data_IF_335586087972
#
_entry.id   IF_335586087972
#
_cell.length_a   1.000
_cell.length_b   1.000
_cell.length_c   1.000
_cell.angle_alpha   90.00
_cell.angle_beta   90.00
_cell.angle_gamma   90.00
#
_symmetry.space_group_name_H-M   'P 1'
#
loop_
_entity.id
_entity.type
_entity.pdbx_description
1 polymer ?
#
# COMPACT_ATOMS: atom_id res chain seq x y z
N UNK A 1 1.94 14.77 -19.20
CA UNK A 1 1.69 14.01 -18.83
C UNK A 1 2.33 13.82 -17.63
N UNK A 2 2.37 12.94 -16.46
CA UNK A 2 3.56 12.60 -15.16
C UNK A 2 3.34 11.12 -14.67
N UNK A 3 4.32 10.96 -14.46
CA UNK A 3 4.60 9.19 -13.57
C UNK A 3 4.68 9.55 -12.22
N UNK A 4 4.00 8.31 -11.88
CA UNK A 4 3.77 8.30 -10.43
C UNK A 4 3.90 6.77 -10.14
N UNK A 5 4.35 6.48 -8.79
CA UNK A 5 4.89 5.03 -8.50
C UNK A 5 4.87 4.56 -7.25
N UNK A 6 4.39 3.48 -6.64
CA UNK A 6 4.47 3.05 -5.47
C UNK A 6 5.34 2.18 -5.54
N UNK A 7 6.52 2.52 -4.68
CA UNK A 7 7.47 1.03 -4.29
C UNK A 7 7.45 0.51 -2.99
N UNK A 8 6.75 -0.92 -3.24
CA UNK A 8 6.79 -1.57 -1.96
C UNK A 8 8.08 -2.71 -2.05
N UNK A 9 8.21 -3.37 -0.89
CA UNK A 9 9.10 -4.42 -0.78
C UNK A 9 9.40 -5.49 -1.78
N UNK A 10 7.84 -5.94 -2.37
CA UNK A 10 7.28 -7.13 -3.13
C UNK A 10 7.47 -6.51 -4.59
N UNK A 11 6.90 -5.41 -4.73
CA UNK A 11 6.27 -5.17 -6.28
C UNK A 11 6.07 -3.52 -6.36
N UNK A 12 6.45 -2.81 -7.33
CA UNK A 12 6.54 -1.75 -7.46
C UNK A 12 5.68 -1.24 -9.09
N UNK A 13 4.92 -0.39 -8.81
CA UNK A 13 3.67 -0.14 -9.30
C UNK A 13 4.08 1.37 -9.97
N UNK A 14 4.44 1.08 -11.41
CA UNK A 14 4.71 2.60 -12.07
C UNK A 14 3.10 2.87 -13.08
N UNK A 15 2.69 3.81 -12.49
CA UNK A 15 1.67 4.45 -13.76
C UNK A 15 2.02 6.07 -14.59
N UNK A 16 1.56 6.12 -15.52
CA UNK A 16 1.21 7.03 -16.60
C UNK A 16 0.23 7.60 -16.55
N UNK A 17 -0.06 9.06 -16.11
CA UNK A 17 -1.34 10.08 -16.18
C UNK A 17 -1.59 10.67 -17.10
N UNK A 18 -2.42 11.24 -17.66
CA UNK A 18 -2.69 12.28 -18.60
C UNK A 18 -2.52 13.68 -18.17
N UNK A 19 -3.27 14.93 -18.74
CA UNK A 19 -3.55 15.79 -17.98
C UNK A 19 -4.95 16.16 -17.15
N UNK A 20 -6.03 15.15 -17.53
CA UNK A 20 -7.29 14.58 -16.60
C UNK A 20 -6.93 13.61 -15.98
N UNK A 21 -5.68 13.53 -15.15
CA UNK A 21 -5.18 12.60 -14.06
C UNK A 21 -5.61 11.13 -14.15
N UNK A 22 -6.41 10.70 -15.39
CA UNK A 22 -6.67 8.88 -15.83
C UNK A 22 -5.37 8.64 -16.12
N UNK A 23 -5.16 6.79 -15.62
CA UNK A 23 -4.02 6.47 -15.77
C UNK A 23 -4.43 6.08 -17.53
N UNK A 24 -3.54 5.78 -17.81
CA UNK A 24 -3.35 5.75 -19.20
C UNK A 24 -2.26 4.49 -19.42
N UNK A 25 -1.45 4.12 -18.70
CA UNK A 25 -0.53 3.32 -18.41
C UNK A 25 -0.32 2.69 -17.07
N UNK A 26 -0.01 1.29 -16.87
CA UNK A 26 0.20 0.30 -15.28
C UNK A 26 1.45 -0.49 -15.69
N UNK A 27 2.30 -0.09 -15.13
CA UNK A 27 4.18 -1.21 -15.26
C UNK A 27 3.62 -2.00 -13.69
N UNK A 28 3.93 -3.05 -13.75
CA UNK A 28 4.09 -4.01 -12.05
C UNK A 28 5.36 -4.43 -12.05
N UNK A 29 6.56 -4.77 -11.38
CA UNK A 29 7.71 -4.73 -11.71
C UNK A 29 7.81 -5.42 -10.01
N UNK A 30 8.23 -6.77 -10.34
CA UNK A 30 9.30 -7.55 -8.89
C UNK A 30 9.92 -6.25 -8.75
N UNK A 31 10.34 -5.38 -7.32
CA UNK A 31 10.92 -4.85 -6.80
C UNK A 31 12.27 -5.00 -6.74
N UNK A 32 12.78 -6.13 -6.48
CA UNK A 32 13.90 -6.79 -6.42
C UNK A 32 14.78 -6.79 -8.05
N UNK A 33 14.41 -7.17 -8.77
CA UNK A 33 14.25 -7.54 -10.21
C UNK A 33 14.20 -6.30 -10.83
N UNK A 34 14.34 -4.86 -10.34
CA UNK A 34 14.29 -3.81 -11.49
C UNK A 34 16.09 -3.05 -11.02
N UNK A 35 16.70 -2.92 -12.54
CA UNK A 35 17.38 -2.73 -12.88
C UNK A 35 17.23 -1.46 -14.22
N UNK A 36 18.97 -0.99 -14.08
CA UNK A 36 18.38 0.16 -15.67
C UNK A 36 18.44 -0.41 -16.74
N UNK A 37 18.72 -1.77 -17.36
CA UNK A 37 17.87 -2.36 -18.24
C UNK A 37 16.55 -2.76 -18.23
N UNK A 38 15.96 -3.02 -17.46
CA UNK A 38 14.49 -3.64 -17.23
C UNK A 38 13.71 -2.38 -17.20
N UNK A 39 14.75 -0.97 -16.57
CA UNK A 39 13.76 0.22 -16.65
C UNK A 39 13.70 0.66 -17.98
N UNK A 40 14.91 0.70 -18.91
CA UNK A 40 14.75 0.94 -20.32
C UNK A 40 14.17 0.03 -20.91
N UNK A 41 13.98 -1.54 -20.76
CA UNK A 41 12.81 -1.64 -21.37
C UNK A 41 11.41 -1.24 -21.30
N UNK A 42 10.82 -1.26 -20.64
CA UNK A 42 9.31 -0.89 -19.62
C UNK A 42 9.37 0.72 -19.95
N UNK A 43 10.25 1.50 -19.76
CA UNK A 43 9.99 2.80 -20.41
C UNK A 43 10.69 2.98 -21.59
N UNK A 44 10.73 2.51 -22.51
CA UNK A 44 10.96 2.84 -23.55
C UNK A 44 10.00 3.36 -24.69
N UNK A 45 8.86 2.65 -24.23
CA UNK A 45 8.19 3.27 -25.19
C UNK A 45 7.41 5.27 -24.95
N UNK A 46 8.13 5.93 -23.75
CA UNK A 46 7.92 6.96 -23.90
C UNK A 46 8.58 7.53 -24.35
N UNK A 47 10.19 7.20 -24.96
CA UNK A 47 10.94 7.46 -25.77
C UNK A 47 10.09 7.21 -27.28
N UNK A 48 9.82 6.06 -27.50
CA UNK A 48 9.49 5.87 -29.22
C UNK A 48 8.37 6.43 -29.38
N UNK A 49 7.41 7.25 -28.37
CA UNK A 49 6.58 7.87 -28.72
C UNK A 49 5.96 9.11 -28.44
N UNK A 50 7.55 9.96 -28.25
CA UNK A 50 8.04 11.07 -28.07
C UNK A 50 6.65 11.60 -27.06
N UNK A 51 6.85 10.68 -26.26
CA UNK A 51 5.55 11.24 -24.89
C UNK A 51 6.41 12.16 -24.13
N UNK A 52 5.73 13.66 -23.68
CA UNK A 52 6.30 14.25 -23.04
C UNK A 52 6.05 14.29 -21.42
N UNK A 53 6.97 14.15 -20.26
CA UNK A 53 6.68 13.81 -18.99
C UNK A 53 6.75 15.31 -18.59
N UNK A 54 6.70 15.67 -17.64
CA UNK A 54 6.66 16.94 -17.00
C UNK A 54 7.28 16.52 -16.02
N UNK A 55 6.83 15.64 -14.98
CA UNK A 55 7.54 15.47 -13.56
C UNK A 55 7.02 13.87 -13.31
N UNK A 56 7.37 13.62 -12.10
CA UNK A 56 7.34 12.08 -11.60
C UNK A 56 7.27 12.29 -10.21
N UNK A 57 6.04 11.38 -9.40
CA UNK A 57 6.25 11.55 -7.67
C UNK A 57 5.86 9.85 -7.87
N UNK A 58 6.98 9.78 -6.37
CA UNK A 58 6.92 8.42 -6.09
C UNK A 58 6.42 8.58 -4.00
N UNK A 59 5.94 7.54 -4.10
CA UNK A 59 5.58 6.85 -2.66
C UNK A 59 6.89 5.53 -2.67
N UNK A 60 7.96 5.70 -1.47
CA UNK A 60 8.65 4.59 -1.39
C UNK A 60 8.93 4.11 -0.03
N UNK A 61 8.77 2.68 0.09
CA UNK A 61 9.89 2.20 1.48
C UNK A 61 10.82 1.31 0.86
N UNK A 62 11.51 1.33 0.24
CA UNK A 62 12.96 0.94 -0.52
C UNK A 62 13.82 1.88 -0.92
N UNK A 63 14.13 3.00 -0.48
CA UNK A 63 15.19 3.85 -0.13
C UNK A 63 16.14 3.57 -1.83
N UNK A 64 16.46 2.27 -1.73
CA UNK A 64 17.87 2.18 -3.09
C UNK A 64 16.89 2.05 -4.10
N UNK A 65 16.09 1.33 -4.31
CA UNK A 65 15.05 1.06 -5.37
C UNK A 65 14.56 2.61 -6.26
N UNK A 66 14.15 3.66 -4.76
CA UNK A 66 13.85 4.92 -5.38
C UNK A 66 14.79 5.48 -6.06
N UNK A 67 16.54 5.17 -5.30
CA UNK A 67 17.21 6.06 -5.81
C UNK A 67 17.67 5.82 -7.33
N UNK A 68 17.64 4.23 -7.62
CA UNK A 68 17.88 3.66 -8.77
C UNK A 68 17.25 4.30 -10.04
N UNK A 69 15.55 4.31 -9.81
CA UNK A 69 14.66 4.55 -10.47
C UNK A 69 14.69 6.37 -10.53
N UNK A 70 14.76 6.82 -9.80
CA UNK A 70 15.19 8.18 -9.75
C UNK A 70 16.21 8.62 -10.44
N UNK A 71 17.55 8.22 -10.44
CA UNK A 71 18.69 8.36 -11.21
C UNK A 71 18.16 8.30 -12.39
N UNK A 72 17.68 6.38 -12.97
CA UNK A 72 17.02 6.55 -14.14
C UNK A 72 16.29 7.49 -15.01
N UNK A 73 15.39 8.11 -13.90
CA UNK A 73 14.66 9.07 -14.71
C UNK A 73 14.92 10.37 -15.03
N UNK A 74 15.96 10.81 -14.08
CA UNK A 74 16.52 12.03 -14.18
C UNK A 74 17.52 12.47 -15.46
N UNK A 75 18.48 11.03 -15.23
CA UNK A 75 19.38 10.76 -16.31
C UNK A 75 19.31 10.38 -18.04
N UNK A 76 18.36 9.89 -17.77
CA UNK A 76 17.79 8.92 -19.15
C UNK A 76 16.70 9.61 -19.78
N UNK A 77 15.62 10.16 -19.22
CA UNK A 77 14.97 10.72 -19.54
C UNK A 77 14.22 12.31 -19.32
N UNK A 78 15.32 12.52 -18.42
CA UNK A 78 15.45 14.18 -17.97
C UNK A 78 13.87 14.22 -17.09
N UNK A 79 13.20 13.76 -16.47
CA UNK A 79 12.42 14.00 -15.64
C UNK A 79 12.82 14.22 -14.26
N UNK A 80 12.51 15.14 -14.03
CA UNK A 80 12.06 15.66 -12.30
C UNK A 80 11.71 14.55 -11.73
N UNK A 81 12.52 13.98 -10.53
CA UNK A 81 11.44 12.42 -9.62
C UNK A 81 11.83 13.37 -8.08
N UNK A 82 10.10 13.27 -7.46
CA UNK A 82 10.13 13.78 -6.32
C UNK A 82 9.80 12.21 -5.25
N UNK A 83 10.01 12.13 -4.28
CA UNK A 83 9.84 11.20 -3.30
C UNK A 83 8.33 11.91 -2.19
N UNK A 84 6.98 11.57 -1.87
CA UNK A 84 6.09 12.22 -1.64
C UNK A 84 6.66 12.57 0.04
N UNK A 85 7.17 12.13 0.62
CA UNK A 85 7.52 12.87 1.97
C UNK A 85 8.51 14.15 1.65
N UNK A 86 8.82 14.74 0.43
CA UNK A 86 9.64 15.46 0.42
C UNK A 86 8.52 16.51 -0.18
N UNK A 87 7.15 16.14 -0.41
CA UNK A 87 6.22 17.58 -0.44
C UNK A 87 6.06 18.21 1.31
N UNK A 88 5.84 19.17 0.79
CA UNK A 88 4.35 19.79 2.02
C UNK A 88 3.11 19.12 1.77
N UNK A 89 3.37 18.03 2.79
CA UNK A 89 1.87 17.27 3.00
C UNK A 89 0.78 18.05 3.61
N UNK A 90 1.29 19.40 4.68
CA UNK A 90 0.02 19.65 5.94
C UNK A 90 -0.84 20.31 4.57
N UNK A 91 -0.37 20.90 3.46
CA UNK A 91 -1.21 21.64 2.63
C UNK A 91 -2.61 20.63 2.41
N UNK A 92 -2.36 19.63 2.41
CA UNK A 92 -3.31 18.54 1.99
C UNK A 92 -4.23 17.60 3.42
N UNK A 93 -3.28 17.84 4.32
CA UNK A 93 -3.72 16.78 5.34
C UNK A 93 -2.80 16.96 6.88
N UNK A 94 -3.32 17.35 7.69
CA UNK A 94 -2.66 17.64 9.46
C UNK A 94 -2.23 16.35 9.04
N UNK A 95 -1.05 16.19 10.04
CA UNK A 95 -0.25 14.98 10.48
C UNK A 95 0.64 15.01 11.92
N UNK A 96 -0.51 14.63 12.75
CA UNK A 96 -0.39 14.30 14.34
C UNK A 96 0.77 13.66 15.04
N UNK A 97 1.83 12.57 14.14
CA UNK A 97 2.49 11.87 14.74
C UNK A 97 3.82 12.26 14.09
N UNK A 98 4.88 11.86 14.10
CA UNK A 98 6.25 11.96 13.85
C UNK A 98 6.65 11.78 12.27
N UNK A 99 6.43 12.41 11.31
CA UNK A 99 6.01 12.10 10.05
C UNK A 99 7.28 11.75 9.39
N UNK A 100 7.98 11.68 9.90
CA UNK A 100 9.72 10.92 9.28
C UNK A 100 9.40 9.47 9.72
N UNK A 101 9.00 8.85 10.83
CA UNK A 101 8.29 7.58 11.32
C UNK A 101 7.41 7.15 10.42
N UNK A 102 6.50 7.79 9.72
CA UNK A 102 5.56 7.45 8.45
C UNK A 102 6.08 7.04 7.84
N UNK A 103 5.85 5.20 6.86
CA UNK A 103 5.73 4.81 5.80
C UNK A 103 4.94 5.72 4.23
N UNK A 104 5.92 6.04 3.45
CA UNK A 104 5.41 6.81 2.48
C UNK A 104 4.23 6.55 1.52
N UNK A 105 4.04 5.54 2.02
CA UNK A 105 2.81 3.97 1.30
C UNK A 105 1.97 4.79 2.11
N UNK A 106 2.08 4.81 3.42
CA UNK A 106 0.38 4.31 4.60
C UNK A 106 0.54 6.76 4.32
N UNK A 107 1.00 7.36 4.34
CA UNK A 107 0.71 8.83 3.99
C UNK A 107 -0.07 8.65 2.24
N UNK A 108 0.18 8.10 1.21
CA UNK A 108 -0.59 7.93 0.42
C UNK A 108 -1.83 7.08 0.19
N UNK A 109 -1.72 6.40 1.20
CA UNK A 109 -2.64 5.89 1.33
C UNK A 109 -4.57 6.32 1.77
N UNK A 110 -3.22 7.31 3.12
CA UNK A 110 -4.46 8.58 3.91
C UNK A 110 -4.46 9.53 2.91
N UNK A 111 -3.76 9.98 1.78
CA UNK A 111 -4.21 10.79 1.32
C UNK A 111 -5.41 10.81 0.54
N UNK A 112 -5.42 9.66 0.01
CA UNK A 112 -6.26 8.83 -0.81
C UNK A 112 -8.26 9.53 -0.17
N UNK A 113 -7.94 8.86 0.87
CA UNK A 113 -9.42 8.65 1.76
C UNK A 113 -9.83 9.98 2.18
N UNK A 114 -8.75 10.99 2.85
CA UNK A 114 -9.20 12.57 3.16
C UNK A 114 -10.61 12.91 2.83
N UNK A 115 -11.44 13.25 3.54
CA UNK A 115 -12.58 13.82 3.29
C UNK A 115 -13.17 14.63 4.82
N UNK A 116 -13.56 16.00 4.25
CA UNK A 116 -14.74 16.49 5.31
C UNK A 116 -15.65 15.46 6.39
N UNK A 117 -15.02 15.60 7.69
CA UNK A 117 -16.54 15.06 8.28
C UNK A 117 -16.64 13.56 8.14
N UNK A 118 -15.96 12.81 7.48
CA UNK A 118 -15.48 11.60 7.79
C UNK A 118 -14.51 11.13 8.18
N UNK A 119 -14.30 9.66 8.88
CA UNK A 119 -13.35 9.35 9.10
C UNK A 119 -13.40 7.58 8.37
N UNK A 120 -11.92 7.29 8.98
CA UNK A 120 -11.19 6.33 8.09
C UNK A 120 -10.24 5.65 8.61
N UNK A 121 -10.48 4.19 8.26
CA UNK A 121 -9.43 3.06 9.13
C UNK A 121 -9.15 2.14 7.74
N UNK A 122 -7.85 2.35 7.55
CA UNK A 122 -7.26 2.22 5.94
C UNK A 122 -6.42 0.89 6.48
N UNK A 123 -6.95 -0.57 6.08
CA UNK A 123 -6.14 -1.58 6.47
C UNK A 123 -5.23 -2.11 5.35
N UNK A 124 -4.16 -2.37 5.38
CA UNK A 124 -3.11 -2.69 4.51
C UNK A 124 -2.49 -4.15 4.63
N UNK A 125 -2.60 -5.30 3.70
CA UNK A 125 -2.02 -6.36 3.47
C UNK A 125 -0.74 -6.40 2.66
N UNK A 126 0.22 -5.80 3.59
CA UNK A 126 1.79 -6.23 2.66
C UNK A 126 2.52 -6.99 3.46
N UNK A 127 3.99 -6.42 3.38
CA UNK A 127 5.09 -7.02 4.14
C UNK A 127 4.92 -6.80 5.73
N UNK A 128 4.04 -5.72 6.43
CA UNK A 128 3.05 -5.76 7.61
C UNK A 128 1.64 -5.78 7.23
N UNK A 129 0.78 -6.04 8.13
CA UNK A 129 -0.68 -5.51 8.70
C UNK A 129 -0.59 -4.14 8.98
N UNK A 130 -0.88 -3.11 7.93
CA UNK A 130 -1.11 -1.94 8.43
C UNK A 130 -2.46 -1.39 8.98
N UNK A 131 -2.73 -0.67 10.29
CA UNK A 131 -4.13 0.10 10.39
C UNK A 131 -3.69 1.59 10.33
N UNK A 132 -3.95 2.64 9.62
CA UNK A 132 -4.05 3.70 9.05
C UNK A 132 -5.16 4.45 9.86
N UNK A 133 -5.50 5.03 10.76
CA UNK A 133 -6.31 6.19 11.03
C UNK A 133 -6.37 7.53 10.91
N UNK A 134 -7.21 7.99 10.06
CA UNK A 134 -7.81 9.42 9.52
C UNK A 134 -8.81 9.89 10.06
N UNK A 135 -9.03 11.10 11.16
CA UNK A 135 -10.19 11.14 11.21
C UNK A 135 -10.29 12.94 11.20
N UNK A 136 -11.12 13.31 10.34
CA UNK A 136 -11.43 14.66 9.90
C UNK A 136 -10.44 15.45 9.13
N UNK A 137 -9.43 14.47 8.10
CA UNK A 137 -8.75 15.25 7.16
C UNK A 137 -7.16 15.28 7.81
N UNK A 138 -6.99 14.38 9.44
CA UNK A 138 -5.84 14.41 10.21
C UNK A 138 -5.66 13.21 10.27
N UNK A 139 -4.50 12.66 9.67
CA UNK A 139 -3.57 11.18 9.88
C UNK A 139 -3.15 11.23 11.78
N UNK A 140 -3.87 10.56 12.14
CA UNK A 140 -3.90 9.94 14.17
C UNK A 140 -2.96 9.23 13.68
N UNK A 141 -2.17 8.68 13.38
CA UNK A 141 -1.17 7.57 13.36
C UNK A 141 -2.11 6.05 13.06
N UNK A 142 -1.51 5.14 14.01
CA UNK A 142 -2.26 3.46 13.48
C UNK A 142 -1.24 2.87 13.87
N UNK A 143 -1.61 1.38 13.56
CA UNK A 143 -1.21 -0.15 14.00
C UNK A 143 -0.61 -0.92 13.57
N UNK A 144 0.35 -1.54 13.54
CA UNK A 144 1.35 -2.32 12.69
C UNK A 144 1.44 -3.92 13.58
N UNK A 145 0.72 -4.58 12.85
CA UNK A 145 0.90 -5.73 13.17
C UNK A 145 1.98 -6.62 11.53
N UNK A 146 2.07 -7.52 12.35
CA UNK A 146 3.38 -8.98 11.54
C UNK A 146 2.48 -8.76 10.14
N UNK A 147 2.57 -9.39 8.97
CA UNK A 147 2.07 -9.72 7.84
C UNK A 147 2.11 -10.77 8.05
N UNK A 148 0.55 -11.25 7.43
CA UNK A 148 -0.14 -12.49 6.97
C UNK A 148 1.11 -13.60 6.40
N UNK A 149 1.14 -13.50 5.14
CA UNK A 149 2.29 -14.12 4.72
C UNK A 149 3.89 -14.42 5.18
N UNK A 150 4.45 -13.05 5.64
CA UNK A 150 5.69 -13.18 6.48
C UNK A 150 5.74 -14.15 7.81
N UNK A 151 4.61 -14.33 8.63
CA UNK A 151 3.94 -14.62 9.73
C UNK A 151 3.90 -16.35 9.16
N UNK A 152 3.07 -16.73 8.30
CA UNK A 152 3.09 -17.85 7.34
C UNK A 152 4.53 -18.57 6.86
N UNK A 153 5.06 -17.65 6.32
CA UNK A 153 6.35 -18.33 5.84
C UNK A 153 7.39 -18.33 7.27
N UNK A 154 7.47 -17.33 8.02
CA UNK A 154 8.12 -17.79 9.13
C UNK A 154 7.84 -19.10 9.73
N UNK A 155 6.48 -19.53 10.18
CA UNK A 155 5.99 -20.81 10.71
C UNK A 155 6.45 -21.54 10.13
N UNK A 156 6.43 -21.40 8.84
CA UNK A 156 7.02 -22.76 7.82
C UNK A 156 8.48 -23.31 8.16
N UNK A 157 8.94 -22.44 8.08
CA UNK A 157 10.46 -22.08 7.75
C UNK A 157 11.37 -22.29 9.09
N UNK A 158 10.70 -22.58 10.30
CA UNK A 158 11.05 -22.40 11.92
C UNK A 158 10.33 -23.82 12.40
N UNK A 159 9.05 -24.83 11.68
CA UNK A 159 8.45 -25.39 12.65
C UNK A 159 8.80 -26.60 11.33
N UNK A 160 9.83 -27.81 11.69
CA UNK A 160 9.80 -28.72 10.94
C UNK A 160 9.16 -29.21 10.42
N UNK A 161 7.81 -29.76 10.80
CA UNK A 161 6.65 -30.67 10.50
C UNK A 161 5.54 -29.94 9.75
N UNK A 162 5.86 -28.38 10.06
CA UNK A 162 4.70 -27.96 9.26
C UNK A 162 5.20 -27.64 7.67
N UNK A 163 4.65 -28.25 6.79
CA UNK A 163 4.65 -28.24 5.13
C UNK A 163 4.72 -27.02 4.68
N UNK A 164 5.46 -27.06 3.60
CA UNK A 164 5.31 -25.33 2.76
C UNK A 164 3.51 -25.32 2.02
N UNK A 165 2.85 -24.11 2.30
CA UNK A 165 1.49 -24.46 1.96
C UNK A 165 1.13 -22.37 1.62
N UNK A 166 0.29 -22.54 0.74
CA UNK A 166 -0.46 -21.25 0.51
C UNK A 166 -1.50 -21.07 1.40
N UNK A 167 -1.62 -19.98 2.04
CA UNK A 167 -3.57 -19.70 2.91
C UNK A 167 -4.29 -19.45 1.42
N UNK A 168 -5.14 -20.19 2.22
CA UNK A 168 -6.42 -20.34 1.29
C UNK A 168 -8.02 -19.99 2.55
N UNK A 169 -8.30 -19.20 2.11
CA UNK A 169 -9.81 -19.75 3.12
C UNK A 169 -10.42 -20.98 3.61
N UNK A 170 -10.91 -20.80 5.22
CA UNK A 170 -11.50 -22.58 5.24
C UNK A 170 -13.05 -21.89 5.74
N UNK A 171 -13.48 -22.76 6.02
CA UNK A 171 -15.03 -23.10 6.64
C UNK A 171 -15.16 -23.57 7.88
N UNK A 172 -14.43 -24.55 8.24
CA UNK A 172 -13.95 -24.83 9.45
C UNK A 172 -12.72 -24.44 10.49
N UNK A 173 -13.30 -24.48 11.35
CA UNK A 173 -12.52 -24.00 12.47
C UNK A 173 -11.68 -24.89 13.19
N UNK A 174 -11.70 -26.34 13.37
CA UNK A 174 -11.03 -27.76 13.73
C UNK A 174 -10.42 -28.27 12.27
N UNK A 175 -9.13 -27.89 12.26
CA UNK A 175 -8.22 -28.39 11.33
C UNK A 175 -7.82 -29.70 11.55
N UNK A 176 -8.76 -31.08 10.41
CA UNK A 176 -8.05 -32.35 11.18
C UNK A 176 -6.75 -33.02 10.08
N UNK A 177 -5.80 -32.11 9.88
CA UNK A 177 -4.61 -32.42 9.61
C UNK A 177 -3.71 -31.00 9.23
N UNK A 178 -2.50 -31.41 9.56
CA UNK A 178 -1.72 -30.01 9.95
C UNK A 178 -1.88 -28.99 9.10
N UNK A 179 -1.77 -29.30 7.87
CA UNK A 179 -2.35 -28.09 6.85
C UNK A 179 -3.21 -27.26 7.15
N UNK A 180 -4.67 -27.65 6.83
CA UNK A 180 -5.68 -27.42 7.27
C UNK A 180 -5.68 -26.49 9.11
N UNK A 181 -5.34 -27.14 9.76
CA UNK A 181 -5.32 -26.72 11.20
C UNK A 181 -4.04 -24.84 10.67
N UNK A 182 -3.01 -25.34 10.46
CA UNK A 182 -2.22 -24.25 10.66
C UNK A 182 -3.08 -23.20 8.98
N UNK A 183 -3.92 -23.42 8.54
CA UNK A 183 -4.36 -22.60 7.40
C UNK A 183 -5.82 -22.29 8.25
N UNK A 184 -6.25 -22.77 9.19
CA UNK A 184 -7.34 -22.64 9.75
C UNK A 184 -6.85 -21.39 11.07
N UNK A 185 -6.18 -21.49 11.94
CA UNK A 185 -5.39 -20.76 12.69
C UNK A 185 -4.83 -19.42 12.20
N UNK A 186 -4.50 -19.40 11.01
CA UNK A 186 -3.82 -18.11 10.30
C UNK A 186 -5.47 -17.10 9.71
N UNK A 187 -6.25 -17.98 9.09
CA UNK A 187 -7.54 -17.26 8.24
C UNK A 187 -8.24 -16.68 9.55
N UNK A 188 -8.40 -17.91 10.70
CA UNK A 188 -9.49 -17.01 11.56
C UNK A 188 -8.63 -16.39 12.95
N UNK A 189 -7.72 -16.16 13.09
CA UNK A 189 -6.82 -15.67 14.23
C UNK A 189 -6.58 -14.07 13.26
N UNK A 190 -6.21 -14.03 12.32
CA UNK A 190 -5.98 -12.85 11.74
C UNK A 190 -7.46 -11.92 11.32
N UNK A 191 -8.50 -12.67 10.83
CA UNK A 191 -9.65 -12.17 10.90
C UNK A 191 -10.45 -11.58 12.40
N UNK A 192 -9.84 -12.64 13.38
CA UNK A 192 -10.13 -12.06 14.67
C UNK A 192 -9.09 -10.93 15.05
N UNK A 193 -8.18 -10.93 15.04
CA UNK A 193 -7.09 -9.69 14.90
C UNK A 193 -7.42 -8.31 14.22
N UNK A 194 -7.66 -8.43 12.76
CA UNK A 194 -8.74 -7.36 12.20
C UNK A 194 -9.36 -7.10 12.77
N UNK A 195 -10.52 -7.43 12.93
CA UNK A 195 -11.84 -6.83 14.06
C UNK A 195 -11.81 -6.26 15.25
N UNK A 196 -11.15 -7.17 16.30
CA UNK A 196 -10.34 -6.82 17.27
C UNK A 196 -10.12 -5.21 17.33
N UNK A 197 -8.90 -5.17 16.66
CA UNK A 197 -7.98 -4.01 16.47
C UNK A 197 -8.85 -2.52 15.82
N UNK A 198 -9.93 -3.29 14.52
CA UNK A 198 -11.11 -2.27 14.05
C UNK A 198 -11.84 -1.37 15.89
N UNK A 199 -12.07 -2.63 16.57
CA UNK A 199 -13.20 -2.26 17.47
C UNK A 199 -12.34 -1.70 18.58
N UNK A 200 -11.26 -1.74 18.77
CA UNK A 200 -10.40 -1.05 19.55
C UNK A 200 -10.07 0.47 19.31
N UNK A 201 -10.50 0.47 18.20
CA UNK A 201 -9.95 2.24 17.61
C UNK A 201 -11.12 2.64 17.60
N UNK A 202 -12.11 2.03 17.23
CA UNK A 202 -13.56 2.90 17.68
C UNK A 202 -13.96 2.91 19.32
N UNK A 203 -13.70 2.21 19.67
CA UNK A 203 -13.51 2.44 21.03
C UNK A 203 -13.10 3.48 22.01
N UNK A 204 -11.62 3.64 21.62
CA UNK A 204 -10.33 4.52 21.97
C UNK A 204 -11.19 5.88 21.31
N UNK A 205 -11.49 5.84 19.98
CA UNK A 205 -11.82 7.27 19.64
C UNK A 205 -12.92 7.93 19.40
N UNK A 206 -14.16 6.81 20.22
CA UNK A 206 -15.77 7.24 20.26
C UNK A 206 -15.74 7.58 19.15
N UNK A 207 -15.67 7.11 17.78
CA UNK A 207 -16.12 7.41 16.66
C UNK A 207 -16.31 6.06 15.53
N UNK A 208 -16.82 6.13 14.99
CA UNK A 208 -17.42 5.37 13.63
C UNK A 208 -16.74 5.54 12.65
N UNK A 209 -16.15 4.56 11.83
CA UNK A 209 -15.08 4.74 10.33
C UNK A 209 -15.67 4.39 9.67
N UNK A 210 -15.06 4.20 8.19
CA UNK A 210 -15.51 3.14 7.11
C UNK A 210 -14.19 3.11 7.13
N UNK A 211 -14.00 1.27 7.04
CA UNK A 211 -12.88 0.69 6.81
C UNK A 211 -12.76 0.27 5.69
N UNK A 212 -11.24 0.84 5.16
CA UNK A 212 -10.71 0.28 4.01
C UNK A 212 -10.54 -0.59 3.88
N UNK A 213 -9.85 -1.65 3.40
CA UNK A 213 -8.69 -2.55 3.26
C UNK A 213 -8.30 -2.73 1.48
N UNK A 214 -6.97 -2.59 1.68
CA UNK A 214 -5.94 -3.29 0.26
C UNK A 214 -4.94 -4.32 0.31
N UNK A 215 -4.11 -4.26 0.06
CA UNK A 215 -3.03 -4.92 -0.36
C UNK A 215 -3.26 -6.90 -0.81
N UNK A 216 -2.37 -7.64 -0.66
CA UNK A 216 -2.24 -9.12 -1.22
C UNK A 216 -3.48 -9.75 -0.90
N UNK A 217 -3.90 -10.09 0.62
CA UNK A 217 -4.93 -10.67 0.81
C UNK A 217 -6.52 -9.88 1.03
N UNK A 218 -6.54 -8.68 0.83
CA UNK A 218 -7.61 -8.17 1.16
C UNK A 218 -8.78 -8.69 0.38
N UNK A 219 -8.87 -9.33 -0.59
CA UNK A 219 -10.03 -10.13 -1.15
C UNK A 219 -10.48 -11.68 -0.23
N UNK A 220 -8.45 -12.40 0.13
CA UNK A 220 -9.52 -13.51 1.36
C UNK A 220 -9.89 -13.06 2.18
N UNK A 221 -9.64 -11.87 3.00
CA UNK A 221 -10.32 -11.85 4.07
C UNK A 221 -11.58 -10.61 4.09
N UNK A 222 -11.80 -9.93 2.99
CA UNK A 222 -13.10 -9.04 2.84
C UNK A 222 -14.30 -9.12 3.23
N UNK A 223 -15.20 -11.04 3.05
CA UNK A 223 -16.12 -10.99 3.30
C UNK A 223 -16.31 -12.00 4.53
N UNK A 224 -15.00 -11.94 5.18
CA UNK A 224 -14.61 -12.91 6.90
C UNK A 224 -14.89 -12.12 7.78
N UNK A 225 -14.53 -10.52 7.99
CA UNK A 225 -14.84 -9.82 8.78
C UNK A 225 -16.27 -9.10 9.09
N UNK A 226 -16.05 -8.99 10.76
CA UNK A 226 -17.75 -8.26 11.08
C UNK A 226 -17.77 -7.33 10.40
N UNK A 227 -16.60 -6.41 10.29
CA UNK A 227 -16.18 -5.23 9.88
C UNK A 227 -17.21 -4.84 8.67
N UNK A 228 -17.79 -4.17 7.94
CA UNK A 228 -18.18 -3.87 6.87
C UNK A 228 -16.80 -3.02 6.00
N UNK A 229 -16.74 -3.68 5.81
CA UNK A 229 -15.32 -3.22 4.58
C UNK A 229 -15.25 -2.77 3.41
N UNK A 230 -14.53 -1.71 2.59
CA UNK A 230 -14.72 -1.61 1.27
C UNK A 230 -13.24 -1.96 0.81
N UNK A 231 -13.00 -2.72 -0.51
CA UNK A 231 -11.93 -3.37 -1.00
C UNK A 231 -11.65 -2.20 -1.97
N UNK A 232 -10.06 -1.74 -1.93
CA UNK A 232 -9.85 -0.50 -2.51
C UNK A 232 -7.90 -1.19 -2.84
N UNK A 233 -7.98 -1.97 -4.23
CA UNK A 233 -6.54 -2.05 -4.83
C UNK A 233 -5.52 -0.63 -5.19
N UNK A 234 -6.13 -0.23 -5.40
CA UNK A 234 -5.37 1.26 -6.01
C UNK A 234 -4.79 2.32 -5.06
N UNK A 235 -5.30 1.74 -3.81
CA UNK A 235 -5.34 3.34 -3.07
C UNK A 235 -4.24 3.95 -2.98
N UNK A 236 -3.18 3.53 -3.05
CA UNK A 236 -1.86 4.65 -3.20
C UNK A 236 -1.44 4.92 -4.25
N UNK A 237 -2.33 4.74 -5.55
CA UNK A 237 -2.08 5.30 -6.63
C UNK A 237 -3.22 6.51 -6.55
N UNK A 238 -4.21 6.10 -6.09
CA UNK A 238 -5.56 6.85 -6.14
C UNK A 238 -4.51 8.11 -5.06
N UNK A 239 -3.79 8.06 -3.69
CA UNK A 239 -3.61 9.01 -3.12
C UNK A 239 -2.24 9.95 -3.76
N UNK A 240 -1.59 9.29 -4.54
CA UNK A 240 -0.44 10.13 -5.18
C UNK A 240 -1.26 11.13 -6.37
N UNK A 241 -2.15 10.00 -6.97
CA UNK A 241 -3.00 11.07 -7.98
C UNK A 241 -3.36 12.29 -7.17
N UNK A 242 -4.47 12.19 -5.87
CA UNK A 242 -4.47 13.13 -5.25
C UNK A 242 -3.38 14.37 -5.37
N UNK A 243 -2.53 13.88 -4.63
CA UNK A 243 -1.49 14.72 -3.87
C UNK A 243 -1.14 15.46 -5.62
N UNK A 244 -0.80 14.84 -6.87
CA UNK A 244 -0.33 15.39 -8.18
C UNK A 244 -1.50 16.88 -8.50
N UNK A 245 -2.62 16.56 -7.79
CA UNK A 245 -3.54 17.40 -7.96
C UNK A 245 -3.94 18.84 -7.33
N UNK A 246 -3.29 18.55 -6.05
CA UNK A 246 -3.40 19.31 -4.88
C UNK A 246 -2.04 20.16 -4.64
N UNK A 247 -0.97 19.57 -5.18
CA UNK A 247 0.01 20.02 -4.88
C UNK A 247 0.76 20.61 -6.17
N UNK A 248 1.69 21.28 -6.43
CA UNK A 248 2.72 21.77 -7.55
C UNK A 248 4.42 21.18 -6.92
N UNK A 249 5.19 21.12 -7.63
CA UNK A 249 6.13 20.27 -7.04
C UNK A 249 7.28 20.35 -8.06
#
# INVERSE_FOLDING_TARGET
>A
MIIIGDIGNTDTKICIINSNYKIIKRLLLPTKKINNSLLAKKLNFIVKRNISIKKSLFCSVVPNQFLLIKSFLQKKLKIKCVELKKLNLEKIMKIRVNRHQIGSDRLANSIAVISKNKNFIILDFGTATTFDVVINNVYNGGVIAPGVDLSLNTLIKKASLIPSMNLKKTKKVIGRNTINAVRSGFFWGYAGLIDNIVNLIMKETKKKFKVIITGGFSKLFANSLKSKVITDKDITIKGLIRTVKLIDF
#
